data_IF_575154153870
#
_entry.id   IF_575154153870
#
_cell.length_a   1.000
_cell.length_b   1.000
_cell.length_c   1.000
_cell.angle_alpha   90.00
_cell.angle_beta   90.00
_cell.angle_gamma   90.00
#
_symmetry.space_group_name_H-M   'P 1'
#
loop_
_entity.id
_entity.type
_entity.pdbx_description
1 polymer ?
#
# COMPACT_ATOMS: atom_id res chain seq x y z
N UNK A 1 7.32 -28.64 9.55
CA UNK A 1 5.78 -28.03 10.02
C UNK A 1 6.02 -26.65 10.99
N UNK A 2 5.05 -25.49 10.35
CA UNK A 2 5.74 -24.74 11.24
C UNK A 2 5.05 -24.76 12.98
N UNK A 3 5.51 -24.23 13.89
CA UNK A 3 5.24 -24.33 15.03
C UNK A 3 4.24 -23.25 15.44
N UNK A 4 3.79 -22.59 14.56
CA UNK A 4 2.79 -21.41 14.96
C UNK A 4 1.43 -22.20 15.16
N UNK A 5 0.10 -21.76 15.93
CA UNK A 5 -0.82 -21.46 16.56
C UNK A 5 -1.41 -21.67 15.40
N UNK A 6 -2.44 -22.53 15.06
CA UNK A 6 -3.78 -22.72 13.53
C UNK A 6 -4.64 -21.46 14.16
N UNK A 7 -4.67 -20.21 13.42
CA UNK A 7 -5.54 -18.69 13.41
C UNK A 7 -6.55 -19.14 12.07
N UNK A 8 -7.85 -18.67 12.54
CA UNK A 8 -8.99 -18.25 11.37
C UNK A 8 -8.89 -17.68 10.80
N UNK A 9 -9.03 -17.80 9.28
CA UNK A 9 -8.88 -16.70 8.35
C UNK A 9 -9.43 -15.40 8.67
N UNK A 10 -10.49 -15.16 9.51
CA UNK A 10 -11.17 -14.13 10.05
C UNK A 10 -10.34 -13.49 10.82
N UNK A 11 -9.83 -14.05 11.76
CA UNK A 11 -9.32 -13.39 12.78
C UNK A 11 -7.92 -12.89 12.14
N UNK A 12 -7.37 -14.03 11.26
CA UNK A 12 -6.23 -13.66 10.78
C UNK A 12 -6.49 -11.86 9.42
N UNK A 13 -7.84 -12.07 8.97
CA UNK A 13 -8.15 -10.49 8.34
C UNK A 13 -8.00 -9.78 9.27
N UNK A 14 -8.85 -9.54 10.07
CA UNK A 14 -8.89 -8.55 11.40
C UNK A 14 -7.45 -7.76 12.28
N UNK A 15 -6.51 -9.21 11.96
CA UNK A 15 -5.52 -8.98 12.79
C UNK A 15 -4.48 -7.82 11.45
N UNK A 16 -4.70 -8.53 10.48
CA UNK A 16 -4.13 -7.68 9.16
C UNK A 16 -4.72 -6.29 8.97
N UNK A 17 -6.09 -6.09 9.38
CA UNK A 17 -6.39 -4.48 9.63
C UNK A 17 -5.82 -3.83 10.71
N UNK A 18 -5.71 -4.25 11.68
CA UNK A 18 -5.40 -3.95 13.13
C UNK A 18 -3.88 -3.13 12.42
N UNK A 19 -2.99 -4.15 11.96
CA UNK A 19 -1.89 -4.10 11.98
C UNK A 19 -1.43 -3.26 10.78
N UNK A 20 -2.34 -3.50 9.77
CA UNK A 20 -2.18 -1.90 8.73
C UNK A 20 -2.80 -0.97 9.21
N UNK A 21 -3.69 -0.67 10.39
CA UNK A 21 -4.01 0.88 10.96
C UNK A 21 -2.60 1.46 11.87
N UNK A 22 -1.70 0.75 12.74
CA UNK A 22 -1.02 0.42 13.54
C UNK A 22 0.17 1.30 12.76
N UNK A 23 0.33 0.52 11.33
CA UNK A 23 2.04 0.68 10.12
C UNK A 23 1.40 2.05 9.94
N UNK A 24 0.10 2.14 9.75
CA UNK A 24 -0.05 3.63 9.29
C UNK A 24 -0.02 5.03 9.91
N UNK A 25 -0.21 5.06 11.40
CA UNK A 25 0.06 5.48 12.21
C UNK A 25 1.93 6.15 12.36
N UNK A 26 2.65 4.89 11.88
CA UNK A 26 3.94 4.98 12.12
C UNK A 26 4.42 5.41 10.51
N UNK A 27 4.52 5.64 9.26
CA UNK A 27 4.43 6.11 8.51
C UNK A 27 4.20 7.60 8.68
N UNK A 28 3.08 7.75 8.77
CA UNK A 28 2.51 9.09 9.08
C UNK A 28 3.27 10.12 9.88
N UNK A 29 4.19 9.27 10.82
CA UNK A 29 5.06 10.37 11.91
C UNK A 29 6.69 9.88 11.11
N UNK A 30 6.63 9.40 9.85
CA UNK A 30 7.89 9.02 9.33
C UNK A 30 8.11 10.43 8.43
N UNK A 31 7.00 10.37 7.55
CA UNK A 31 6.53 11.16 6.16
C UNK A 31 6.42 12.84 6.54
N UNK A 32 5.99 12.66 7.81
CA UNK A 32 4.86 14.03 7.80
C UNK A 32 4.76 14.98 6.73
N UNK A 33 4.21 15.98 6.87
CA UNK A 33 3.31 16.37 5.83
C UNK A 33 4.54 17.18 4.63
N UNK A 34 5.24 16.91 4.60
CA UNK A 34 6.20 16.85 2.93
C UNK A 34 6.65 15.70 2.63
N UNK A 35 5.60 15.05 1.99
CA UNK A 35 5.70 13.70 1.12
C UNK A 35 5.56 14.20 -0.71
N UNK A 36 6.66 13.03 -1.32
CA UNK A 36 5.86 13.08 -2.72
C UNK A 36 5.13 11.85 -2.83
N UNK A 37 3.92 11.09 -3.54
CA UNK A 37 3.83 10.13 -3.84
C UNK A 37 3.85 9.64 -5.23
N UNK A 38 4.64 8.65 -5.25
CA UNK A 38 5.15 7.89 -6.22
C UNK A 38 4.39 6.78 -7.26
N UNK A 39 4.23 6.53 -7.90
CA UNK A 39 3.52 5.25 -8.55
C UNK A 39 4.67 4.44 -9.59
N UNK A 40 4.04 3.78 -9.60
CA UNK A 40 4.70 2.15 -10.47
C UNK A 40 3.92 1.09 -10.83
N UNK A 41 3.93 0.76 -12.36
CA UNK A 41 3.12 -0.47 -12.59
C UNK A 41 4.12 -1.18 -13.44
N UNK A 42 3.83 -2.61 -13.09
CA UNK A 42 4.61 -3.38 -13.89
C UNK A 42 3.56 -4.33 -14.53
N UNK A 43 3.82 -4.77 -15.06
CA UNK A 43 3.22 -6.70 -15.41
C UNK A 43 3.87 -8.09 -15.53
N UNK A 44 3.22 -8.67 -14.87
CA UNK A 44 3.93 -10.32 -14.80
C UNK A 44 2.82 -11.26 -15.49
N UNK A 45 2.99 -12.29 -16.46
CA UNK A 45 1.89 -12.93 -17.06
C UNK A 45 0.63 -12.23 -17.05
N UNK A 46 -0.32 -12.80 -17.16
CA UNK A 46 -1.65 -12.06 -17.46
C UNK A 46 -2.38 -11.34 -16.15
N UNK A 47 -1.00 -10.34 -15.57
CA UNK A 47 -1.57 -9.37 -14.36
C UNK A 47 -0.96 -8.18 -14.61
N UNK A 48 -1.61 -6.87 -14.37
CA UNK A 48 -0.78 -6.01 -14.44
C UNK A 48 -0.64 -5.79 -12.56
N UNK A 49 -0.21 -4.88 -12.06
CA UNK A 49 0.39 -4.71 -10.73
C UNK A 49 0.81 -3.52 -10.67
N UNK A 50 -0.47 -2.70 -9.75
CA UNK A 50 0.19 -1.15 -9.80
C UNK A 50 0.61 -0.77 -8.32
N UNK A 51 1.69 -0.35 -7.71
CA UNK A 51 1.98 0.03 -6.64
C UNK A 51 1.99 1.23 -6.28
N UNK A 52 1.66 2.08 -5.22
CA UNK A 52 1.81 3.48 -4.93
C UNK A 52 2.84 3.49 -3.79
N UNK A 53 3.60 4.53 -3.65
CA UNK A 53 4.64 4.75 -2.91
C UNK A 53 4.72 5.81 -2.04
N UNK A 54 4.60 6.41 -0.66
CA UNK A 54 5.27 7.70 -0.08
C UNK A 54 6.97 7.86 -0.04
N UNK A 55 7.30 9.27 -0.45
CA UNK A 55 8.69 9.33 -1.00
C UNK A 55 8.89 10.63 0.02
N UNK A 56 9.98 10.47 0.83
CA UNK A 56 9.97 11.61 1.72
C UNK A 56 11.76 12.08 1.88
N UNK A 57 12.19 13.05 2.30
CA UNK A 57 13.30 12.96 3.08
C UNK A 57 13.52 13.49 4.30
N UNK A 58 13.98 12.37 5.06
CA UNK A 58 14.38 12.46 6.74
C UNK A 58 16.01 12.34 6.88
N UNK A 59 16.00 13.67 7.61
CA UNK A 59 17.24 14.21 7.78
C UNK A 59 18.53 13.94 7.01
N UNK A 60 18.22 14.37 5.45
CA UNK A 60 19.17 14.34 4.42
C UNK A 60 19.23 13.02 3.54
N UNK A 61 18.09 12.15 3.97
CA UNK A 61 17.90 10.64 3.12
C UNK A 61 16.54 10.18 2.54
N UNK A 62 16.51 10.13 1.47
CA UNK A 62 15.23 9.63 0.96
C UNK A 62 14.91 8.32 1.46
N UNK A 63 13.59 8.40 1.93
CA UNK A 63 12.87 7.32 2.50
C UNK A 63 11.95 6.99 1.86
N UNK A 64 11.50 5.82 0.88
CA UNK A 64 10.86 4.81 0.26
C UNK A 64 9.93 4.46 0.67
N UNK A 65 8.08 4.17 1.19
CA UNK A 65 7.46 3.16 1.85
C UNK A 65 6.43 3.08 0.76
N UNK A 66 6.30 1.68 0.31
CA UNK A 66 4.95 0.92 -0.16
C UNK A 66 3.56 1.70 0.78
N UNK A 67 2.84 2.07 0.08
CA UNK A 67 1.63 2.50 0.75
C UNK A 67 0.35 1.50 0.34
N UNK A 68 0.26 1.02 -1.09
CA UNK A 68 -0.53 -0.04 -1.29
C UNK A 68 0.19 -0.64 -2.57
N UNK A 69 -0.09 -2.29 -3.35
CA UNK A 69 -0.43 -2.64 -3.99
C UNK A 69 -1.56 -3.54 -4.50
N UNK A 70 -1.99 -3.22 -5.73
CA UNK A 70 -3.10 -4.28 -6.66
C UNK A 70 -3.30 -4.58 -7.33
N UNK A 71 -3.19 -5.76 -7.29
CA UNK A 71 -3.68 -6.40 -9.34
C UNK A 71 -4.66 -5.22 -9.91
N UNK A 72 -4.06 -5.41 -11.11
CA UNK A 72 -5.30 -5.12 -12.49
C UNK A 72 -5.71 -5.95 -13.18
N UNK A 73 -6.90 -6.17 -13.44
CA UNK A 73 -7.26 -6.94 -14.84
C UNK A 73 -6.59 -6.55 -16.15
N UNK A 74 -6.26 -7.77 -17.19
CA UNK A 74 -5.95 -7.03 -17.88
C UNK A 74 -6.97 -6.54 -19.12
N UNK A 75 -6.76 -4.88 -19.67
CA UNK A 75 -7.91 -4.21 -20.12
C UNK A 75 -8.63 -3.24 -19.29
N UNK A 76 -8.28 -3.27 -18.11
CA UNK A 76 -8.75 -2.21 -17.22
C UNK A 76 -7.68 -1.16 -16.91
N UNK A 77 -7.43 -0.82 -17.75
CA UNK A 77 -5.64 0.23 -17.16
C UNK A 77 -6.48 1.85 -17.83
N UNK A 78 -7.34 1.99 -17.42
CA UNK A 78 -7.64 2.99 -17.86
C UNK A 78 -7.20 4.58 -16.64
N UNK A 79 -7.65 6.02 -16.91
CA UNK A 79 -7.09 6.75 -15.89
C UNK A 79 -7.83 6.98 -14.95
N UNK A 80 -9.20 6.98 -14.89
CA UNK A 80 -10.24 6.73 -14.20
C UNK A 80 -10.07 4.96 -12.88
N UNK A 81 -9.30 4.21 -13.19
CA UNK A 81 -9.42 3.21 -12.20
C UNK A 81 -8.19 3.42 -11.29
N UNK A 82 -7.14 4.21 -12.30
CA UNK A 82 -5.67 4.84 -11.56
C UNK A 82 -6.39 5.66 -10.48
N UNK A 83 -7.43 6.40 -10.92
CA UNK A 83 -7.78 7.49 -10.04
C UNK A 83 -8.66 7.02 -8.49
N UNK A 84 -9.15 6.19 -8.67
CA UNK A 84 -10.09 5.40 -8.16
C UNK A 84 -9.37 4.77 -6.81
N UNK A 85 -8.25 3.83 -7.48
CA UNK A 85 -7.12 2.95 -6.69
C UNK A 85 -6.66 4.36 -5.51
N UNK A 86 -6.20 5.40 -6.54
CA UNK A 86 -5.67 6.31 -5.72
C UNK A 86 -6.36 6.95 -4.22
N UNK A 87 -7.40 7.28 -4.45
CA UNK A 87 -8.27 7.68 -3.68
C UNK A 87 -8.81 6.77 -2.55
N UNK A 88 -8.90 5.37 -2.86
CA UNK A 88 -9.23 4.59 -2.10
C UNK A 88 -8.09 4.12 -1.04
N UNK A 89 -6.88 4.05 -1.77
CA UNK A 89 -5.79 4.12 -0.69
C UNK A 89 -5.38 5.11 0.35
N UNK A 90 -5.42 6.38 -0.39
CA UNK A 90 -5.35 7.44 0.63
C UNK A 90 -6.45 7.37 1.90
N UNK A 91 -8.02 7.14 1.25
CA UNK A 91 -8.70 7.25 2.54
C UNK A 91 -8.61 5.90 3.40
N UNK A 92 -7.28 5.35 3.68
CA UNK A 92 -7.20 4.42 4.36
C UNK A 92 -5.89 4.98 5.54
N UNK A 93 -5.58 6.19 5.23
CA UNK A 93 -4.86 6.81 5.95
C UNK A 93 -5.49 8.35 6.49
N UNK A 94 -6.60 8.55 6.41
CA UNK A 94 -7.62 9.87 6.58
C UNK A 94 -7.91 9.25 8.02
#
# INVERSE_FOLDING_TARGET
MSHLKTVSSKTLKADMQKVSKNVGVLIEKEMGNFFGVMWIGWSHSSVHYVAIYGVCVVKGKQIVRMLAMSPFEVGSQNAELHIEMFKSVLALYS
#
